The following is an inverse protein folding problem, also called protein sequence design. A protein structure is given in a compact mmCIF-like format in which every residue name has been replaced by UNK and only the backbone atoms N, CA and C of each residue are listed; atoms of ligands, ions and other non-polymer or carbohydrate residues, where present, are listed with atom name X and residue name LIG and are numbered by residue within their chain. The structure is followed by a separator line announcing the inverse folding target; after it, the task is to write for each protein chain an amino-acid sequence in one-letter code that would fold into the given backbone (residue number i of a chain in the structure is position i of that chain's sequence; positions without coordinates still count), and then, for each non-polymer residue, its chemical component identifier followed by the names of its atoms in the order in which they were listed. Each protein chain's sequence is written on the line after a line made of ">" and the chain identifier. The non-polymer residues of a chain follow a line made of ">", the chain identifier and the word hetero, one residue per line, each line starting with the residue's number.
data_IF_652581472934
#
_entry.id   IF_652581472934
#
_cell.length_a   1.000
_cell.length_b   1.000
_cell.length_c   1.000
_cell.angle_alpha   90.00
_cell.angle_beta   90.00
_cell.angle_gamma   90.00
#
_symmetry.space_group_name_H-M   'P 1'
#
loop_
_entity.id
_entity.type
_entity.pdbx_description
1 polymer ?
#
# COMPACT_ATOMS: atom_id res chain seq x y z
N UNK A 1 9.39 -27.14 70.00
CA UNK A 1 7.97 -27.36 68.84
C UNK A 1 9.01 -26.94 67.39
N UNK A 2 8.41 -28.24 66.40
CA UNK A 2 8.83 -28.56 65.26
C UNK A 2 8.66 -27.92 63.99
N UNK A 3 8.63 -27.02 63.37
CA UNK A 3 8.49 -27.07 61.96
C UNK A 3 9.59 -27.02 61.31
N UNK A 4 9.37 -27.63 60.37
CA UNK A 4 10.47 -27.87 59.03
C UNK A 4 10.03 -27.03 57.88
N UNK A 5 10.64 -26.48 57.05
CA UNK A 5 10.67 -26.15 55.36
C UNK A 5 12.23 -26.25 55.05
N UNK A 6 12.86 -27.31 54.06
CA UNK A 6 12.76 -27.41 53.06
C UNK A 6 12.58 -26.48 51.83
N UNK A 7 14.03 -26.55 50.77
CA UNK A 7 14.10 -26.67 49.40
C UNK A 7 13.53 -25.66 48.59
N UNK A 8 13.72 -24.49 47.58
CA UNK A 8 13.60 -24.74 46.35
C UNK A 8 14.66 -24.13 45.42
N UNK A 9 16.05 -24.18 45.02
CA UNK A 9 16.37 -24.92 43.65
C UNK A 9 16.37 -23.69 42.19
N UNK A 10 16.83 -23.23 42.44
CA UNK A 10 17.83 -22.60 41.53
C UNK A 10 16.94 -22.57 40.04
N UNK A 11 16.48 -21.66 38.62
CA UNK A 11 16.20 -22.53 37.97
C UNK A 11 16.58 -21.27 36.89
N UNK A 12 17.77 -21.13 36.20
CA UNK A 12 18.28 -19.83 35.34
C UNK A 12 17.95 -21.00 34.29
N UNK A 13 17.17 -20.16 33.20
CA UNK A 13 16.16 -20.43 32.12
C UNK A 13 17.21 -19.41 31.11
N UNK A 14 18.61 -19.60 30.38
CA UNK A 14 18.98 -19.21 29.23
C UNK A 14 18.14 -19.90 28.23
N UNK A 15 17.43 -19.04 27.62
CA UNK A 15 17.16 -19.05 26.09
C UNK A 15 17.57 -19.02 25.21
N UNK A 16 18.65 -19.74 24.74
CA UNK A 16 19.20 -19.51 23.53
C UNK A 16 18.87 -19.76 22.73
N UNK A 17 18.28 -18.57 21.66
CA UNK A 17 17.84 -18.34 20.10
C UNK A 17 18.94 -18.46 19.34
N UNK A 18 19.54 -19.38 18.47
CA UNK A 18 19.75 -19.55 18.04
C UNK A 18 19.59 -19.76 16.69
N UNK A 19 19.32 -18.13 15.94
CA UNK A 19 18.16 -18.61 14.26
C UNK A 19 19.68 -19.02 13.46
N UNK A 20 19.43 -20.31 12.71
CA UNK A 20 20.40 -20.88 11.71
C UNK A 20 20.54 -19.80 10.59
N UNK A 21 21.02 -19.23 10.18
CA UNK A 21 21.08 -18.08 8.93
C UNK A 21 20.97 -20.04 7.73
N UNK A 22 20.57 -20.18 6.99
CA UNK A 22 21.07 -21.46 5.90
C UNK A 22 21.11 -20.76 4.58
N UNK A 23 22.99 -20.79 4.69
CA UNK A 23 22.98 -20.58 3.09
C UNK A 23 22.36 -21.59 1.77
N UNK A 24 21.46 -21.40 1.22
CA UNK A 24 21.43 -22.28 0.01
C UNK A 24 22.28 -21.90 -1.10
N UNK A 25 23.07 -23.40 -1.52
CA UNK A 25 23.41 -23.54 -2.68
C UNK A 25 22.91 -23.08 -3.83
N UNK A 26 23.34 -22.42 -4.01
CA UNK A 26 23.10 -22.14 -5.95
C UNK A 26 23.82 -23.32 -6.73
N UNK A 27 22.32 -23.87 -7.42
CA UNK A 27 22.76 -24.76 -8.57
C UNK A 27 23.09 -24.83 -9.35
N UNK A 28 23.81 -24.39 -10.55
CA UNK A 28 23.94 -24.40 -11.63
C UNK A 28 23.02 -25.01 -12.30
N UNK A 29 22.24 -24.58 -13.50
CA UNK A 29 21.08 -25.28 -14.65
C UNK A 29 21.94 -24.80 -15.86
N UNK A 30 22.23 -25.79 -16.46
CA UNK A 30 22.50 -25.93 -18.06
C UNK A 30 21.23 -25.84 -18.90
N UNK A 31 20.97 -25.05 -19.50
CA UNK A 31 20.14 -25.86 -20.64
C UNK A 31 20.64 -25.87 -21.99
N UNK A 32 20.96 -26.67 -22.32
CA UNK A 32 21.82 -26.83 -23.83
C UNK A 32 20.68 -28.00 -24.39
N UNK A 33 19.80 -27.39 -25.35
CA UNK A 33 18.68 -28.62 -25.95
C UNK A 33 18.87 -27.59 -26.99
N UNK A 34 18.48 -28.80 -28.65
CA UNK A 34 18.13 -28.30 -30.09
C UNK A 34 16.95 -27.75 -30.02
N UNK A 35 16.76 -26.60 -30.31
CA UNK A 35 15.29 -26.06 -30.36
C UNK A 35 14.79 -26.75 -31.72
N UNK A 36 13.57 -26.98 -31.89
CA UNK A 36 12.74 -27.46 -33.09
C UNK A 36 11.85 -26.80 -33.44
N UNK A 37 11.41 -26.36 -34.63
CA UNK A 37 10.52 -25.09 -34.45
C UNK A 37 9.46 -25.88 -34.77
N UNK A 38 8.25 -25.48 -33.51
CA UNK A 38 7.22 -25.92 -33.48
C UNK A 38 6.20 -24.58 -34.60
N UNK A 39 5.73 -24.62 -35.56
CA UNK A 39 4.85 -23.83 -35.98
C UNK A 39 3.34 -24.06 -35.63
N UNK A 40 3.12 -23.89 -34.54
CA UNK A 40 1.57 -23.55 -33.73
C UNK A 40 0.83 -22.74 -34.35
N UNK A 41 -0.34 -22.40 -35.14
CA UNK A 41 -0.76 -21.45 -35.52
C UNK A 41 -2.00 -21.32 -34.09
N UNK A 42 -1.35 -19.96 -33.21
CA UNK A 42 -1.94 -19.65 -32.50
C UNK A 42 -3.45 -18.81 -32.81
N UNK A 43 -4.63 -19.35 -33.21
CA UNK A 43 -5.90 -18.33 -33.15
C UNK A 43 -5.37 -17.51 -32.10
N UNK A 44 -5.83 -16.30 -32.35
CA UNK A 44 -6.32 -15.31 -30.96
C UNK A 44 -7.61 -15.15 -31.10
N UNK A 45 -8.14 -15.83 -30.29
CA UNK A 45 -9.50 -15.60 -29.85
C UNK A 45 -9.75 -13.87 -29.62
N UNK A 46 -10.65 -13.42 -30.46
CA UNK A 46 -11.40 -11.76 -30.67
C UNK A 46 -11.32 -11.49 -28.98
N UNK A 47 -10.78 -10.54 -29.05
CA UNK A 47 -10.69 -10.06 -27.29
C UNK A 47 -12.25 -9.77 -26.91
N UNK A 48 -12.14 -10.36 -25.60
CA UNK A 48 -13.57 -10.02 -25.03
C UNK A 48 -14.13 -9.01 -24.80
N UNK A 49 -15.12 -8.75 -24.77
CA UNK A 49 -15.64 -7.30 -25.09
C UNK A 49 -15.44 -7.00 -23.67
N UNK A 50 -14.79 -5.59 -23.31
CA UNK A 50 -14.51 -5.30 -22.04
C UNK A 50 -15.81 -4.49 -21.47
N UNK A 51 -16.16 -5.45 -20.21
CA UNK A 51 -17.46 -5.08 -19.52
C UNK A 51 -17.38 -3.38 -18.96
N UNK A 52 -18.74 -2.82 -19.92
CA UNK A 52 -19.04 -1.61 -19.59
C UNK A 52 -18.64 -1.06 -17.91
N UNK A 53 -18.39 -0.24 -17.83
CA UNK A 53 -18.51 0.17 -16.04
C UNK A 53 -19.15 0.21 -15.57
N UNK A 54 -19.60 -0.03 -14.14
CA UNK A 54 -21.09 -0.19 -13.73
C UNK A 54 -20.64 1.47 -13.12
N UNK A 55 -21.77 1.80 -13.51
CA UNK A 55 -22.13 3.20 -12.91
C UNK A 55 -21.87 3.05 -11.10
N UNK A 56 -21.28 3.53 -10.47
CA UNK A 56 -20.59 3.72 -9.13
C UNK A 56 -22.00 4.33 -8.13
N UNK A 57 -22.93 3.76 -7.48
CA UNK A 57 -23.87 3.62 -6.70
C UNK A 57 -23.53 5.30 -5.32
N UNK A 58 -24.52 5.69 -5.59
CA UNK A 58 -24.56 7.35 -4.38
C UNK A 58 -23.96 6.80 -3.33
N UNK A 59 -22.95 7.72 -3.13
CA UNK A 59 -21.88 7.94 -1.88
C UNK A 59 -23.26 7.49 -0.39
N UNK A 60 -22.83 6.49 -0.27
CA UNK A 60 -23.20 5.84 1.16
C UNK A 60 -22.30 6.33 2.20
N UNK A 61 -22.72 5.86 3.38
CA UNK A 61 -22.00 5.96 4.66
C UNK A 61 -20.49 5.56 4.53
N UNK A 62 -19.33 6.78 4.85
CA UNK A 62 -18.20 5.84 5.25
C UNK A 62 -17.47 4.54 5.13
N UNK A 63 -16.83 3.99 4.93
CA UNK A 63 -16.42 2.30 5.52
C UNK A 63 -15.27 1.96 5.12
N UNK A 64 -14.65 1.01 6.42
CA UNK A 64 -13.79 0.26 5.56
C UNK A 64 -14.50 -1.10 4.68
N UNK A 65 -13.81 -1.19 3.72
CA UNK A 65 -13.97 -2.09 3.09
C UNK A 65 -13.26 -3.64 3.19
N UNK A 66 -13.76 -5.01 3.57
CA UNK A 66 -13.25 -5.96 3.37
C UNK A 66 -12.53 -6.23 2.30
N UNK A 67 -11.54 -6.40 1.67
CA UNK A 67 -10.49 -6.17 1.17
C UNK A 67 -11.52 -7.15 -0.63
N UNK A 68 -11.16 -8.34 -0.33
CA UNK A 68 -11.76 -9.49 -1.32
C UNK A 68 -13.16 -9.07 -1.73
N UNK A 69 -13.85 -8.52 -0.70
CA UNK A 69 -15.27 -8.16 -1.24
C UNK A 69 -14.95 -7.11 -2.08
N UNK A 70 -14.28 -6.02 -2.10
CA UNK A 70 -14.08 -4.67 -2.80
C UNK A 70 -13.61 -5.41 -4.19
N UNK A 71 -12.34 -6.13 -3.83
CA UNK A 71 -11.77 -6.61 -5.46
C UNK A 71 -12.83 -7.56 -6.02
N UNK A 72 -13.79 -8.14 -5.43
CA UNK A 72 -14.50 -8.85 -6.24
C UNK A 72 -15.64 -8.14 -7.22
N UNK A 73 -16.18 -7.26 -6.27
CA UNK A 73 -17.41 -5.82 -6.33
C UNK A 73 -16.52 -4.82 -7.47
N UNK A 74 -15.36 -4.78 -7.74
CA UNK A 74 -14.56 -4.12 -8.93
C UNK A 74 -14.23 -5.28 -10.12
N UNK A 75 -14.82 -6.37 -9.89
CA UNK A 75 -14.96 -7.29 -11.06
C UNK A 75 -13.21 -7.77 -11.35
N UNK A 76 -12.37 -7.64 -10.59
CA UNK A 76 -11.21 -8.35 -10.42
C UNK A 76 -11.04 -9.46 -10.20
N UNK A 77 -10.64 -10.62 -11.50
CA UNK A 77 -10.58 -11.94 -11.49
C UNK A 77 -10.23 -12.46 -9.69
N UNK A 78 -10.49 -13.91 -9.62
CA UNK A 78 -10.74 -14.90 -8.40
C UNK A 78 -8.87 -14.61 -8.53
N UNK A 79 -8.95 -14.40 -6.92
CA UNK A 79 -6.98 -14.65 -6.38
C UNK A 79 -6.84 -15.68 -6.16
N UNK A 80 -5.81 -15.98 -7.30
CA UNK A 80 -5.82 -17.23 -7.54
C UNK A 80 -3.65 -17.85 -6.91
N UNK A 81 -3.16 -16.30 -5.67
CA UNK A 81 -2.33 -17.11 -4.87
C UNK A 81 -1.01 -16.98 -5.17
N UNK A 82 -0.72 -16.35 -6.36
CA UNK A 82 1.06 -16.02 -6.55
C UNK A 82 1.41 -15.07 -7.82
N UNK A 83 0.39 -13.98 -8.29
CA UNK A 83 0.41 -13.02 -9.03
C UNK A 83 -0.74 -11.93 -9.20
N UNK A 84 -1.11 -11.46 -8.09
CA UNK A 84 -2.25 -10.60 -8.27
C UNK A 84 -1.83 -8.97 -8.68
N UNK A 85 -0.80 -8.42 -9.24
CA UNK A 85 -0.42 -7.71 -10.06
C UNK A 85 -1.12 -8.33 -11.22
N UNK A 86 -0.85 -9.34 -11.72
CA UNK A 86 -1.31 -9.86 -12.86
C UNK A 86 -3.01 -9.43 -13.33
N UNK A 87 -3.86 -9.58 -12.19
CA UNK A 87 -5.28 -9.10 -12.11
C UNK A 87 -5.52 -7.99 -13.03
N UNK A 88 -4.50 -6.56 -12.76
CA UNK A 88 -4.87 -5.57 -13.64
C UNK A 88 -4.76 -5.96 -15.41
N UNK A 89 -4.05 -7.33 -16.21
CA UNK A 89 -4.00 -7.62 -16.95
C UNK A 89 -5.33 -8.17 -17.21
N UNK A 90 -6.06 -8.30 -16.46
CA UNK A 90 -7.52 -8.26 -16.45
C UNK A 90 -8.61 -7.64 -17.59
N UNK A 91 -7.89 -6.02 -17.05
CA UNK A 91 -7.99 -4.85 -17.74
C UNK A 91 -7.56 -4.38 -19.07
N UNK A 92 -6.95 -4.99 -19.77
CA UNK A 92 -5.92 -4.73 -20.68
C UNK A 92 -4.72 -4.21 -20.07
N UNK A 93 -4.05 -4.07 -19.37
CA UNK A 93 -2.71 -3.70 -18.98
C UNK A 93 -1.58 -4.36 -20.15
N UNK A 94 -0.77 -3.75 -20.54
CA UNK A 94 0.32 -4.84 -21.20
C UNK A 94 0.74 -5.50 -20.68
N UNK A 95 2.10 -6.34 -20.81
CA UNK A 95 2.81 -7.27 -20.13
C UNK A 95 4.40 -6.45 -19.25
N UNK A 96 4.30 -5.01 -20.38
CA UNK A 96 5.83 -4.13 -19.84
C UNK A 96 4.88 -3.91 -18.34
N UNK A 97 3.20 -3.13 -18.66
CA UNK A 97 2.83 -2.07 -17.79
C UNK A 97 2.72 -3.13 -16.07
N UNK A 98 2.40 -4.33 -16.35
CA UNK A 98 2.30 -5.41 -15.29
C UNK A 98 3.78 -5.62 -14.40
N UNK A 99 4.95 -5.39 -15.52
CA UNK A 99 6.19 -6.05 -15.04
C UNK A 99 6.41 -4.37 -14.30
N UNK A 100 6.20 -3.61 -14.59
CA UNK A 100 6.64 -2.24 -14.00
C UNK A 100 5.67 -2.20 -12.64
N UNK A 101 4.66 -1.72 -12.52
CA UNK A 101 3.77 -2.74 -12.03
C UNK A 101 4.10 -3.38 -10.53
N UNK A 102 4.81 -4.73 -10.72
CA UNK A 102 4.88 -5.80 -10.17
C UNK A 102 6.43 -5.45 -9.60
N UNK A 103 7.33 -5.05 -10.21
CA UNK A 103 8.80 -4.32 -9.78
C UNK A 103 8.42 -3.13 -8.63
N UNK A 104 7.26 -1.77 -8.99
CA UNK A 104 7.35 -0.93 -8.35
C UNK A 104 6.52 -1.56 -6.85
N UNK A 105 5.47 -2.97 -7.14
CA UNK A 105 5.41 -3.42 -5.70
C UNK A 105 5.67 -4.57 -5.03
N UNK A 106 7.13 -4.31 -5.46
CA UNK A 106 8.18 -5.64 -4.66
C UNK A 106 8.36 -5.13 -3.58
N UNK A 107 8.28 -6.38 -2.44
CA UNK A 107 8.44 -6.06 -0.90
C UNK A 107 10.00 -6.45 -1.11
N UNK A 108 10.65 -6.14 -2.04
CA UNK A 108 12.67 -6.88 -2.16
C UNK A 108 13.47 -6.03 -2.74
N UNK A 109 12.78 -5.30 -3.28
CA UNK A 109 13.23 -4.31 -3.93
C UNK A 109 13.37 -2.74 -4.25
N UNK A 110 14.20 -1.77 -4.16
CA UNK A 110 13.68 -0.67 -3.94
C UNK A 110 13.25 0.51 -5.14
N UNK A 111 12.64 -0.08 -5.92
CA UNK A 111 11.71 0.33 -6.93
C UNK A 111 10.79 1.22 -5.86
N UNK A 112 9.91 0.52 -5.37
CA UNK A 112 9.12 1.78 -4.61
C UNK A 112 9.36 2.96 -4.12
N UNK A 113 10.57 2.70 -3.48
CA UNK A 113 11.54 4.18 -3.05
C UNK A 113 11.83 4.88 -4.16
N UNK A 114 12.39 4.50 -5.28
CA UNK A 114 12.80 5.42 -6.29
C UNK A 114 12.21 5.74 -7.44
N UNK A 115 11.04 5.11 -7.51
CA UNK A 115 10.09 5.53 -8.38
C UNK A 115 9.04 7.02 -7.62
N UNK A 116 9.16 6.79 -6.17
CA UNK A 116 8.67 7.82 -5.58
C UNK A 116 9.60 8.81 -5.43
N UNK A 117 10.69 8.78 -5.38
CA UNK A 117 12.25 9.50 -5.31
C UNK A 117 11.79 10.44 -6.38
N UNK A 118 11.32 9.92 -7.67
CA UNK A 118 11.55 10.36 -8.91
C UNK A 118 10.55 11.14 -9.12
N UNK A 119 9.03 11.06 -8.64
CA UNK A 119 8.16 12.01 -8.63
C UNK A 119 8.26 12.62 -7.71
N UNK A 120 8.77 12.35 -6.70
CA UNK A 120 9.45 13.48 -5.46
C UNK A 120 9.95 14.83 -5.66
N UNK A 121 11.19 14.35 -6.42
CA UNK A 121 12.98 15.25 -6.45
C UNK A 121 12.82 15.44 -7.56
N UNK A 122 12.44 14.66 -8.51
CA UNK A 122 13.25 14.86 -9.62
C UNK A 122 13.07 16.46 -10.58
N UNK A 123 13.52 17.17 -10.78
CA UNK A 123 14.78 16.84 -11.46
C UNK A 123 16.28 17.30 -10.19
N UNK A 124 15.59 17.42 -8.57
CA UNK A 124 16.79 17.48 -8.13
C UNK A 124 17.41 16.55 -7.86
N UNK A 125 18.36 16.75 -7.17
CA UNK A 125 19.12 15.78 -6.99
C UNK A 125 18.62 14.19 -5.60
N UNK A 126 18.86 13.75 -5.87
CA UNK A 126 18.03 11.93 -5.08
C UNK A 126 19.19 11.43 -5.42
N UNK A 127 19.50 10.13 -4.21
CA UNK A 127 20.20 9.40 -4.14
C UNK A 127 20.02 8.21 -4.91
N UNK A 128 20.25 7.82 -6.00
CA UNK A 128 19.69 6.82 -6.59
C UNK A 128 20.54 5.68 -6.79
N UNK A 129 19.81 4.40 -6.16
CA UNK A 129 20.97 3.14 -5.62
C UNK A 129 20.54 2.09 -6.85
N UNK A 130 19.14 1.90 -7.67
CA UNK A 130 19.06 1.06 -8.53
C UNK A 130 18.57 1.34 -10.11
N UNK A 131 17.52 2.38 -9.63
CA UNK A 131 16.93 2.88 -11.07
C UNK A 131 17.40 4.44 -11.08
N UNK A 132 17.87 4.54 -12.60
CA UNK A 132 17.75 5.90 -12.95
C UNK A 132 16.25 6.59 -13.32
N UNK A 133 16.74 7.82 -12.92
CA UNK A 133 15.86 8.89 -13.97
C UNK A 133 14.81 8.22 -14.76
N UNK A 134 15.81 8.33 -15.80
CA UNK A 134 15.12 7.39 -17.20
C UNK A 134 14.30 6.51 -17.11
N UNK A 135 14.98 5.26 -16.62
CA UNK A 135 13.97 3.99 -16.05
C UNK A 135 12.70 4.39 -15.33
N UNK A 136 13.03 5.10 -14.04
CA UNK A 136 11.61 5.26 -13.33
C UNK A 136 10.86 6.29 -13.85
N UNK A 137 11.09 7.19 -15.33
CA UNK A 137 10.21 8.02 -16.07
C UNK A 137 9.15 6.98 -16.72
N UNK A 138 9.83 5.87 -17.34
CA UNK A 138 9.51 4.95 -18.14
C UNK A 138 8.28 4.01 -17.01
N UNK A 139 8.53 3.39 -15.83
CA UNK A 139 7.60 3.13 -15.20
C UNK A 139 6.50 3.91 -14.68
N UNK A 140 6.63 4.96 -14.26
CA UNK A 140 5.87 6.12 -14.03
C UNK A 140 4.63 5.90 -15.13
N UNK A 141 5.31 6.05 -16.59
CA UNK A 141 4.36 6.10 -17.66
C UNK A 141 3.93 4.85 -17.67
N UNK A 142 3.91 3.92 -17.73
CA UNK A 142 3.66 2.64 -17.26
C UNK A 142 2.52 2.14 -16.47
N UNK A 143 2.75 2.71 -15.70
CA UNK A 143 2.02 2.57 -14.18
C UNK A 143 0.73 3.50 -14.46
N UNK A 144 0.80 4.72 -14.95
CA UNK A 144 -0.31 5.64 -15.40
C UNK A 144 -1.21 4.96 -16.03
N UNK A 145 -0.60 4.60 -17.26
CA UNK A 145 -1.82 3.77 -17.98
C UNK A 145 -2.31 2.79 -17.46
N UNK A 146 -1.79 1.83 -16.48
CA UNK A 146 -2.60 1.05 -15.70
C UNK A 146 -3.83 1.59 -14.78
N UNK A 147 -3.46 3.17 -14.22
CA UNK A 147 -4.55 3.41 -14.24
C UNK A 147 -5.88 4.24 -14.34
N UNK A 148 -5.47 4.55 -15.90
CA UNK A 148 -6.65 4.64 -16.97
C UNK A 148 -7.52 3.29 -17.44
N UNK A 149 -6.72 2.12 -17.09
CA UNK A 149 -7.65 0.97 -17.21
C UNK A 149 -8.44 0.11 -16.39
N UNK A 150 -7.91 0.43 -14.84
CA UNK A 150 -8.45 -0.12 -13.82
C UNK A 150 -9.60 0.51 -13.69
N UNK A 151 -10.75 -0.32 -12.20
CA UNK A 151 -11.92 0.02 -12.32
C UNK A 151 -11.76 1.66 -10.92
N UNK A 152 -12.97 2.18 -10.77
CA UNK A 152 -12.64 3.36 -9.91
C UNK A 152 -13.11 2.61 -8.50
N UNK A 153 -12.31 2.72 -7.52
CA UNK A 153 -12.58 2.66 -5.99
C UNK A 153 -14.37 3.54 -5.62
N UNK A 154 -14.73 3.07 -4.97
CA UNK A 154 -15.89 3.92 -4.56
C UNK A 154 -15.63 5.42 -3.37
N UNK A 155 -16.69 5.71 -3.40
CA UNK A 155 -16.31 7.32 -3.22
C UNK A 155 -16.57 6.92 -1.44
N UNK A 156 -17.28 6.12 -1.29
CA UNK A 156 -17.57 5.67 0.29
C UNK A 156 -16.49 4.98 0.74
N UNK A 157 -15.56 4.67 0.18
CA UNK A 157 -14.32 3.96 0.35
C UNK A 157 -13.74 4.67 1.81
N UNK A 158 -13.38 4.14 2.77
CA UNK A 158 -12.37 4.51 3.49
C UNK A 158 -10.95 3.63 3.50
N UNK A 159 -10.01 4.21 3.35
CA UNK A 159 -8.65 3.89 3.07
C UNK A 159 -7.04 4.55 4.16
N UNK A 160 -6.64 3.42 4.89
CA UNK A 160 -5.69 3.78 5.98
C UNK A 160 -3.82 3.67 5.22
N UNK A 161 -2.91 4.79 5.63
CA UNK A 161 -2.07 5.46 5.86
C UNK A 161 -1.10 5.19 6.79
N UNK A 162 -0.35 4.19 7.07
CA UNK A 162 0.87 4.27 8.19
C UNK A 162 2.07 5.24 7.44
N UNK A 163 2.76 5.89 7.83
CA UNK A 163 3.69 6.62 7.72
C UNK A 163 4.58 7.25 8.97
N UNK A 164 5.58 7.62 8.42
CA UNK A 164 7.31 7.72 9.36
C UNK A 164 7.20 9.88 8.52
N UNK A 165 6.95 10.73 9.77
CA UNK A 165 7.27 11.64 9.88
C UNK A 165 8.11 12.66 9.74
N UNK A 166 10.07 11.68 9.41
CA UNK A 166 11.05 12.13 9.73
C UNK A 166 11.04 12.75 8.04
N UNK A 167 10.67 12.85 7.12
CA UNK A 167 10.63 13.37 5.88
C UNK A 167 10.25 15.10 6.24
N UNK A 168 9.39 15.24 6.90
CA UNK A 168 9.07 16.20 7.60
C UNK A 168 9.42 17.10 9.37
N UNK A 169 10.78 16.68 9.24
CA UNK A 169 11.10 16.90 10.80
C UNK A 169 10.57 16.50 11.79
N UNK A 170 10.11 15.58 11.87
CA UNK A 170 8.68 15.13 12.87
C UNK A 170 7.70 16.05 12.88
N UNK A 171 7.30 17.22 12.11
CA UNK A 171 6.59 18.04 12.59
C UNK A 171 5.58 17.72 12.37
N UNK A 172 4.06 17.66 13.21
CA UNK A 172 2.79 17.15 12.99
C UNK A 172 1.64 18.34 12.04
N UNK A 173 0.96 17.26 11.43
CA UNK A 173 -0.04 18.30 10.41
C UNK A 173 -0.67 19.23 11.61
N UNK A 174 -1.30 20.26 10.95
CA UNK A 174 -2.57 20.91 11.68
C UNK A 174 -3.67 20.62 10.90
N UNK A 175 -4.93 20.49 11.71
CA UNK A 175 -5.98 20.73 11.50
C UNK A 175 -5.98 22.00 10.16
N UNK A 176 -6.78 21.52 8.95
CA UNK A 176 -6.83 22.23 7.77
C UNK A 176 -5.60 22.30 6.83
N UNK A 177 -4.36 22.03 7.11
CA UNK A 177 -3.28 22.12 6.78
C UNK A 177 -3.42 21.39 5.41
N UNK A 178 -3.70 21.97 3.92
CA UNK A 178 -3.73 20.94 2.56
C UNK A 178 -1.74 21.13 2.48
N UNK A 179 -1.31 19.51 1.99
CA UNK A 179 -0.48 18.79 1.01
C UNK A 179 -0.71 18.40 -0.37
N UNK A 180 0.67 18.10 -0.70
CA UNK A 180 0.20 17.24 -2.20
C UNK A 180 1.67 16.03 -1.79
N UNK A 181 1.29 14.69 -1.57
CA UNK A 181 1.77 14.06 -2.57
C UNK A 181 2.38 13.54 -3.36
N UNK A 182 3.34 13.95 -3.94
CA UNK A 182 3.48 13.93 -5.70
C UNK A 182 4.04 12.47 -5.94
N UNK A 183 4.35 11.52 -4.57
CA UNK A 183 4.13 10.31 -5.30
C UNK A 183 2.50 9.15 -5.23
N UNK A 184 2.80 8.58 -5.59
CA UNK A 184 2.30 7.30 -5.86
C UNK A 184 1.52 7.27 -4.02
N UNK A 185 0.09 7.00 -3.88
CA UNK A 185 -0.27 7.07 -2.69
C UNK A 185 -0.55 5.58 -2.34
N UNK A 186 0.51 4.77 -1.84
CA UNK A 186 0.18 3.56 -1.68
C UNK A 186 -0.79 3.59 0.16
N UNK A 187 -1.82 3.04 0.17
CA UNK A 187 -2.92 2.91 1.47
C UNK A 187 -3.58 1.10 1.12
N UNK A 188 -4.11 0.95 2.43
CA UNK A 188 -4.70 0.16 2.92
C UNK A 188 -6.13 0.16 3.41
N UNK A 189 -7.01 -0.95 2.73
CA UNK A 189 -8.56 -0.78 3.83
C UNK A 189 -8.38 -1.30 4.91
N UNK A 190 -7.28 -1.87 5.35
CA UNK A 190 -7.18 -1.98 7.20
C UNK A 190 -6.22 -1.80 7.59
N UNK A 191 -6.66 -0.97 8.81
CA UNK A 191 -5.98 0.43 9.96
C UNK A 191 -5.18 -0.88 10.74
N UNK A 192 -5.03 -2.11 10.82
CA UNK A 192 -3.86 -3.16 10.99
C UNK A 192 -3.02 -3.34 10.19
N UNK A 193 -3.29 -2.77 8.82
CA UNK A 193 -2.26 -2.55 8.20
C UNK A 193 -1.09 -1.73 8.08
N UNK A 194 -1.51 -0.26 8.07
CA UNK A 194 -2.03 1.17 8.15
C UNK A 194 -0.74 1.40 9.51
N UNK A 195 -1.20 0.67 10.97
CA UNK A 195 -0.38 1.04 12.28
C UNK A 195 0.92 0.14 11.67
N UNK A 196 0.84 -1.39 11.66
CA UNK A 196 2.25 -1.79 11.33
C UNK A 196 3.35 -0.96 10.39
N UNK A 197 3.04 -0.42 9.43
CA UNK A 197 3.74 0.32 8.59
C UNK A 197 4.66 1.74 9.42
N UNK A 198 3.43 2.57 10.40
CA UNK A 198 3.45 3.62 11.19
C UNK A 198 4.58 3.03 12.19
N UNK A 199 4.05 2.37 12.88
CA UNK A 199 5.16 1.74 14.58
C UNK A 199 5.55 0.19 14.40
N UNK A 200 5.00 -0.80 13.30
CA UNK A 200 5.26 -2.08 13.26
C UNK A 200 6.60 -2.31 12.66
N UNK A 201 6.95 -1.85 11.93
CA UNK A 201 8.12 -2.30 10.95
C UNK A 201 9.41 -1.69 11.62
N UNK A 202 9.85 -1.24 12.39
CA UNK A 202 10.49 -0.43 13.51
C UNK A 202 10.98 -0.98 14.80
N UNK A 203 9.91 -1.95 15.05
CA UNK A 203 10.06 -3.08 16.23
C UNK A 203 11.20 -4.54 16.54
N UNK A 204 11.51 -4.00 15.08
CA UNK A 204 12.97 -5.65 15.10
C UNK A 204 13.73 -4.60 14.89
N UNK A 205 14.08 -3.03 15.02
CA UNK A 205 15.55 -2.72 14.66
C UNK A 205 15.91 -2.08 15.91
N UNK A 206 17.22 -2.68 16.09
CA UNK A 206 18.17 -2.50 17.27
C UNK A 206 18.04 -0.71 18.37
N UNK A 207 17.41 0.47 17.05
CA UNK A 207 17.27 1.66 17.80
C UNK A 207 15.43 2.36 17.04
N UNK A 208 15.18 1.85 17.83
CA UNK A 208 13.62 2.93 17.51
C UNK A 208 13.84 4.11 16.98
N UNK A 209 13.08 4.21 15.97
CA UNK A 209 13.46 5.96 14.95
C UNK A 209 12.32 6.56 15.89
N UNK A 210 13.56 7.79 16.25
CA UNK A 210 13.37 9.28 17.31
C UNK A 210 11.83 10.12 16.58
N UNK A 211 11.74 9.45 15.19
CA UNK A 211 11.17 10.14 14.19
C UNK A 211 9.30 9.91 14.91
N UNK A 212 8.45 11.01 14.60
CA UNK A 212 7.06 11.00 14.96
C UNK A 212 6.05 10.05 13.88
N UNK A 213 5.52 9.02 14.62
CA UNK A 213 4.42 8.61 13.69
C UNK A 213 2.93 9.12 13.24
N UNK A 214 2.63 8.55 11.96
CA UNK A 214 1.29 8.88 12.18
C UNK A 214 0.25 8.24 11.66
N UNK A 215 -0.99 8.16 11.38
CA UNK A 215 -1.88 7.28 10.46
C UNK A 215 -2.74 8.23 10.15
N UNK A 216 -2.99 8.14 8.58
CA UNK A 216 -3.89 8.78 8.20
C UNK A 216 -5.75 7.98 7.94
N UNK A 217 -6.42 8.60 7.99
CA UNK A 217 -7.80 7.54 7.49
C UNK A 217 -7.78 8.82 6.36
N UNK A 218 -8.00 8.00 5.42
CA UNK A 218 -8.02 8.92 3.92
C UNK A 218 -9.60 8.29 3.78
N UNK A 219 -10.60 10.21 3.10
CA UNK A 219 -11.81 9.60 2.55
C UNK A 219 -11.41 10.13 1.52
N UNK A 220 -12.51 9.86 -0.06
CA UNK A 220 -12.54 10.19 -1.21
C UNK A 220 -13.68 10.99 -1.20
N UNK A 221 -14.25 12.19 -2.10
CA UNK A 221 -15.12 12.99 -2.07
C UNK A 221 -16.07 12.32 -3.40
N UNK A 222 -15.54 11.51 -4.97
CA UNK A 222 -15.96 10.54 -5.39
C UNK A 222 -15.24 10.15 -6.05
N UNK A 223 -15.73 9.05 -6.90
CA UNK A 223 -14.60 7.28 -7.58
C UNK A 223 -14.10 8.25 -7.96
N UNK A 224 -13.20 7.70 -7.96
CA UNK A 224 -11.20 7.72 -8.20
C UNK A 224 -10.40 6.53 -8.82
N UNK A 225 -9.66 6.52 -9.71
CA UNK A 225 -8.82 4.95 -10.18
C UNK A 225 -7.96 4.55 -9.08
N UNK A 226 -7.94 3.57 -8.94
CA UNK A 226 -7.46 2.69 -7.57
C UNK A 226 -6.81 1.51 -8.32
N UNK A 227 -5.62 0.88 -7.85
CA UNK A 227 -5.00 -0.11 -8.20
C UNK A 227 -5.62 -0.76 -6.90
N UNK A 228 -6.08 -2.30 -7.05
CA UNK A 228 -6.27 -2.98 -5.71
C UNK A 228 -4.65 -3.83 -5.94
N UNK A 229 -4.36 -4.38 -4.94
CA UNK A 229 -3.43 -5.37 -5.08
C UNK A 229 -3.04 -6.34 -3.60
N UNK A 230 -3.44 -7.79 -3.60
CA UNK A 230 -3.52 -8.54 -2.50
C UNK A 230 -2.32 -9.13 -1.81
N UNK A 231 -1.36 -8.56 -2.11
CA UNK A 231 0.41 -9.16 -1.32
C UNK A 231 -0.06 -9.34 0.50
N UNK A 232 -1.38 -9.35 1.32
CA UNK A 232 -1.42 -9.58 2.20
C UNK A 232 -1.43 -8.35 3.12
N UNK A 233 -1.58 -7.56 2.46
CA UNK A 233 -1.36 -5.95 2.61
C UNK A 233 -3.02 -5.20 2.33
N UNK A 234 -3.79 -5.86 1.71
CA UNK A 234 -5.15 -5.75 1.39
C UNK A 234 -4.61 -3.79 0.68
N UNK A 235 -4.29 -3.81 -0.21
CA UNK A 235 -3.20 -2.34 -0.71
C UNK A 235 -4.35 -1.76 -1.81
N UNK A 236 -4.28 -0.60 -2.03
CA UNK A 236 -5.10 0.33 -2.33
C UNK A 236 -4.19 1.61 -3.04
N UNK A 237 -3.43 1.43 -4.30
CA UNK A 237 -2.99 2.49 -4.82
C UNK A 237 -3.12 3.24 -5.58
N UNK A 238 -2.98 4.88 -4.91
CA UNK A 238 -3.74 6.16 -5.00
C UNK A 238 -2.81 6.35 -6.22
N UNK A 239 -3.50 7.21 -7.69
CA UNK A 239 -2.44 7.70 -8.51
C UNK A 239 -1.80 9.06 -8.10
N UNK A 240 -0.90 9.38 -8.33
CA UNK A 240 0.04 10.13 -7.69
C UNK A 240 0.03 11.99 -8.39
N UNK A 241 0.57 12.76 -7.40
CA UNK A 241 0.07 14.17 -7.01
C UNK A 241 -0.94 14.63 -6.71
N UNK A 242 -1.61 13.68 -5.69
CA UNK A 242 -2.82 14.04 -5.09
C UNK A 242 -2.55 14.85 -4.39
N UNK A 243 -3.66 15.70 -4.02
CA UNK A 243 -3.82 16.98 -2.95
C UNK A 243 -4.85 16.39 -1.48
N UNK A 244 -4.28 16.65 -0.73
CA UNK A 244 -4.63 16.08 0.94
C UNK A 244 -5.50 17.67 1.35
N UNK A 245 -6.12 17.14 2.21
CA UNK A 245 -6.78 18.49 3.81
C UNK A 245 -7.17 17.57 4.63
N UNK A 246 -5.85 18.00 6.07
CA UNK A 246 -6.30 17.17 7.24
C UNK A 246 -7.65 17.59 7.71
N UNK A 247 -8.57 17.00 8.04
CA UNK A 247 -9.71 17.59 8.40
C UNK A 247 -10.05 16.97 9.77
N UNK A 248 -9.61 16.18 10.52
CA UNK A 248 -9.78 16.33 12.05
C UNK A 248 -8.49 15.62 12.46
N UNK A 249 -8.04 15.40 13.68
CA UNK A 249 -6.92 14.91 14.49
C UNK A 249 -7.43 14.19 15.43
N UNK A 250 -6.90 13.02 16.33
CA UNK A 250 -7.00 12.38 17.40
C UNK A 250 -5.71 12.89 18.15
N UNK A 251 -6.48 13.83 19.20
CA UNK A 251 -4.48 13.87 20.60
C UNK A 251 -4.09 13.06 21.93
N UNK A 252 -5.47 12.05 21.64
CA UNK A 252 -5.34 10.88 22.90
C UNK A 252 -4.05 9.69 22.46
N UNK A 253 -3.86 9.70 21.14
CA UNK A 253 -3.01 8.46 21.14
C UNK A 253 -1.42 8.98 21.34
N UNK A 254 -0.23 8.35 21.85
CA UNK A 254 0.69 8.68 22.56
C UNK A 254 1.52 7.89 21.69
N UNK A 255 1.39 7.18 20.93
CA UNK A 255 2.40 6.29 19.60
C UNK A 255 2.71 6.76 18.31
N UNK A 256 1.54 7.40 17.69
CA UNK A 256 1.46 7.81 16.56
C UNK A 256 0.14 9.17 16.53
N UNK A 257 0.14 10.34 15.74
CA UNK A 257 -1.14 11.13 15.24
C UNK A 257 -1.96 10.72 14.68
N UNK A 258 -2.84 10.18 14.64
CA UNK A 258 -4.55 9.75 14.27
C UNK A 258 -4.84 10.92 13.43
N UNK A 259 -4.71 11.03 11.86
CA UNK A 259 -6.00 11.98 10.94
C UNK A 259 -6.75 11.84 10.59
N UNK A 260 -7.68 12.56 10.09
CA UNK A 260 -8.62 11.91 9.05
C UNK A 260 -8.55 13.37 8.20
N UNK A 261 -8.11 12.57 6.93
CA UNK A 261 -7.48 13.37 5.88
C UNK A 261 -8.29 12.90 4.47
N UNK A 262 -8.75 14.16 3.89
CA UNK A 262 -9.84 14.07 2.79
C UNK A 262 -8.39 13.93 1.41
N UNK A 263 -8.86 13.04 0.73
CA UNK A 263 -8.65 12.92 -1.04
C UNK A 263 -8.96 13.96 -1.38
N UNK A 264 -8.45 14.68 -1.98
CA UNK A 264 -9.13 15.81 -3.22
C UNK A 264 -8.60 15.62 -4.47
N UNK A 265 -9.94 16.00 -5.36
CA UNK A 265 -10.01 15.43 -6.88
C UNK A 265 -9.51 16.82 -7.93
N UNK A 266 -9.52 17.94 -6.74
CA UNK A 266 -8.35 19.15 -7.42
C UNK A 266 -7.96 21.04 -5.93
N UNK A 267 -9.77 20.77 -5.66
CA UNK A 267 -9.71 21.71 -4.67
C UNK A 267 -10.37 20.64 -3.57
N UNK A 268 -9.99 21.26 -2.18
CA UNK A 268 -9.80 20.44 -1.15
C UNK A 268 -11.26 21.06 -0.64
N UNK A 269 -12.45 20.13 -0.11
CA UNK A 269 -13.58 20.41 0.73
C UNK A 269 -12.55 21.54 1.88
N UNK A 270 -13.83 23.03 2.68
CA UNK A 270 -13.22 23.10 3.69
C UNK A 270 -13.72 22.61 5.35
N UNK A 271 -15.09 22.09 4.91
CA UNK A 271 -15.94 21.31 5.15
C UNK A 271 -15.98 19.92 5.42
N UNK A 272 -16.25 19.15 6.78
CA UNK A 272 -16.09 17.81 7.02
C UNK A 272 -17.42 17.22 6.67
N UNK A 273 -17.55 16.15 5.55
CA UNK A 273 -19.00 15.67 5.27
C UNK A 273 -19.60 14.95 6.22
N UNK A 274 -21.01 15.13 6.38
CA UNK A 274 -21.59 14.56 7.48
C UNK A 274 -21.01 12.79 7.69
N UNK A 275 -21.15 12.27 6.66
CA UNK A 275 -20.10 10.75 6.11
C UNK A 275 -18.84 10.27 6.57
N UNK A 276 -18.39 11.39 6.67
CA UNK A 276 -16.93 10.84 7.39
C UNK A 276 -17.00 11.22 8.66
N UNK A 277 -17.76 12.77 9.17
CA UNK A 277 -17.36 12.72 10.40
C UNK A 277 -18.34 11.98 11.33
N UNK A 278 -20.00 11.17 10.67
CA UNK A 278 -20.14 9.90 11.30
C UNK A 278 -18.96 8.71 11.14
N UNK A 279 -18.17 8.64 10.09
CA UNK A 279 -17.83 7.36 10.50
C UNK A 279 -16.14 7.76 11.39
N UNK A 280 -15.72 8.67 11.42
CA UNK A 280 -14.49 9.28 12.33
C UNK A 280 -14.76 8.80 13.43
N UNK A 281 -16.14 9.85 14.11
CA UNK A 281 -16.64 9.71 15.41
C UNK A 281 -17.18 8.09 15.88
N UNK A 282 -17.07 7.27 15.35
CA UNK A 282 -17.54 5.67 15.18
C UNK A 282 -15.94 4.67 15.24
N UNK A 283 -15.18 5.33 14.97
CA UNK A 283 -14.13 4.47 14.17
C UNK A 283 -13.38 3.64 15.86
N UNK A 284 -13.60 2.53 15.91
CA UNK A 284 -13.17 1.85 16.72
C UNK A 284 -11.42 1.45 16.51
N UNK A 285 -10.46 1.91 17.14
CA UNK A 285 -9.10 1.57 17.00
C UNK A 285 -8.45 0.43 17.74
N UNK A 286 -9.27 -0.66 18.18
CA UNK A 286 -9.84 -1.31 19.08
C UNK A 286 -9.17 -2.71 17.86
N UNK A 287 -8.28 -3.13 16.95
CA UNK A 287 -7.88 -4.28 15.96
C UNK A 287 -6.79 -4.62 15.99
#
# INVERSE_FOLDING_TARGET
>A
MTVKARFAKTITIAALLVAACSRAQAAGFSFDAPSAPLAAAYEFAAPAAVPAPVLAPRAGALRAYDFKTLWKTLGYPALQGRDEVQAVAHFGATEDEVLDLTSYTSKHDPFYQEVNGYLRYYPAPYDWSGTSPEDARVMVKNIDKVFTRVPEVPADLALFRGLDLGFRDSRPYAVGEEFVDKGYVSTSVSYKVARHFAIGMNACQDEPSTSRKAIFVLYLTRPEKGILIDQGEDEVILDHGRKFRVMAKVDAIRQYDLYLVQVCAAVCDTTLRAAAASFWNNLSLLD
#
